data_IF_439460003611
#
_entry.id   IF_439460003611
#
_cell.length_a   1.000
_cell.length_b   1.000
_cell.length_c   1.000
_cell.angle_alpha   90.00
_cell.angle_beta   90.00
_cell.angle_gamma   90.00
#
_symmetry.space_group_name_H-M   'P 1'
#
loop_
_entity.id
_entity.type
_entity.pdbx_description
1 polymer ?
#
# COMPACT_ATOMS: atom_id res chain seq x y z
N UNK A 1 10.21 -19.55 -25.13
CA UNK A 1 8.64 -19.94 -24.88
C UNK A 1 8.00 -18.85 -23.89
N UNK A 2 6.98 -17.93 -23.94
CA UNK A 2 6.49 -16.92 -23.02
C UNK A 2 6.10 -17.96 -21.42
N UNK A 3 6.52 -17.32 -20.32
CA UNK A 3 6.68 -17.57 -18.88
C UNK A 3 5.61 -17.64 -18.77
N UNK A 4 4.92 -18.96 -18.30
CA UNK A 4 3.53 -18.88 -17.82
C UNK A 4 3.62 -18.59 -15.99
N UNK A 5 2.70 -17.57 -15.63
CA UNK A 5 2.54 -17.11 -14.47
C UNK A 5 1.24 -17.13 -13.99
N UNK A 6 0.97 -18.03 -12.70
CA UNK A 6 -0.61 -18.35 -11.83
C UNK A 6 -0.39 -16.56 -10.79
N UNK A 7 -1.01 -16.38 -10.80
CA UNK A 7 -1.13 -15.21 -10.04
C UNK A 7 -2.22 -15.47 -8.73
N UNK A 8 -2.45 -15.64 -7.40
CA UNK A 8 -3.32 -15.72 -6.77
C UNK A 8 -4.28 -14.57 -6.41
N UNK A 9 -5.12 -13.92 -6.87
CA UNK A 9 -5.94 -12.80 -6.45
C UNK A 9 -7.00 -12.99 -5.18
N UNK A 10 -6.83 -14.26 -4.81
CA UNK A 10 -8.46 -15.03 -4.18
C UNK A 10 -8.41 -14.46 -2.58
N UNK A 11 -7.26 -14.06 -2.09
CA UNK A 11 -6.92 -13.22 -0.76
C UNK A 11 -7.24 -11.75 -0.75
N UNK A 12 -7.69 -10.97 -1.89
CA UNK A 12 -8.04 -10.08 -2.24
C UNK A 12 -9.07 -9.61 -2.05
N UNK A 13 -9.60 -8.62 -0.49
CA UNK A 13 -10.86 -7.96 -0.24
C UNK A 13 -11.55 -7.26 -0.68
N UNK A 14 -12.83 -7.26 -0.49
CA UNK A 14 -14.39 -6.70 -1.39
C UNK A 14 -14.12 -5.50 -1.21
N UNK A 15 -13.59 -4.36 -0.19
CA UNK A 15 -13.08 -3.43 0.11
C UNK A 15 -11.54 -2.77 -0.95
N UNK A 16 -11.24 -3.30 -1.04
CA UNK A 16 -10.03 -3.74 -2.00
C UNK A 16 -8.78 -3.19 -1.22
N UNK A 17 -8.82 -2.45 -0.01
CA UNK A 17 -8.00 -1.84 0.50
C UNK A 17 -6.24 -1.66 0.06
N UNK A 18 -4.97 -1.44 1.15
CA UNK A 18 -3.60 -1.69 0.17
C UNK A 18 -3.49 -2.69 -0.75
N UNK A 19 -4.09 -4.01 -0.29
CA UNK A 19 -3.97 -5.60 -0.68
C UNK A 19 -4.12 -5.38 -2.36
N UNK A 20 -5.58 -4.87 -2.36
CA UNK A 20 -6.33 -4.64 -3.52
C UNK A 20 -5.46 -3.87 -4.70
N UNK A 21 -5.33 -2.24 -4.32
CA UNK A 21 -4.03 -1.70 -4.84
C UNK A 21 -2.95 -2.48 -5.76
N UNK A 22 -2.66 -3.28 -4.55
CA UNK A 22 -1.04 -3.73 -5.18
C UNK A 22 -1.19 -4.98 -6.22
N UNK A 23 -2.45 -5.64 -5.93
CA UNK A 23 -3.05 -6.82 -7.29
C UNK A 23 -3.45 -6.36 -8.35
N UNK A 24 -3.78 -4.94 -7.95
CA UNK A 24 -4.73 -4.81 -9.02
C UNK A 24 -4.03 -4.06 -10.30
N UNK A 25 -3.35 -3.37 -9.40
CA UNK A 25 -1.62 -2.60 -9.93
C UNK A 25 -0.76 -3.50 -10.69
N UNK A 26 -0.23 -4.82 -10.28
CA UNK A 26 0.44 -5.32 -10.59
C UNK A 26 0.07 -6.24 -11.77
N UNK A 27 -1.16 -6.92 -11.61
CA UNK A 27 -2.00 -7.82 -12.74
C UNK A 27 -2.05 -7.26 -13.85
N UNK A 28 -2.60 -6.06 -14.14
CA UNK A 28 -2.98 -4.68 -14.89
C UNK A 28 -1.86 -4.65 -15.65
N UNK A 29 -0.31 -3.92 -15.16
CA UNK A 29 0.29 -3.73 -15.48
C UNK A 29 1.71 -5.05 -16.06
N UNK A 30 1.18 -6.04 -15.74
CA UNK A 30 1.88 -6.97 -16.08
C UNK A 30 1.24 -7.73 -17.58
N UNK A 31 -0.58 -7.53 -17.81
CA UNK A 31 -1.14 -7.75 -18.94
C UNK A 31 -0.65 -6.85 -19.78
N UNK A 32 -0.66 -5.58 -19.62
CA UNK A 32 -0.14 -4.46 -20.47
C UNK A 32 1.26 -4.29 -20.75
N UNK A 33 1.94 -4.55 -20.33
CA UNK A 33 3.55 -4.14 -20.47
C UNK A 33 4.68 -5.37 -20.85
N UNK A 34 4.00 -7.02 -20.11
CA UNK A 34 5.50 -7.73 -20.56
C UNK A 34 4.35 -8.80 -21.20
N UNK A 35 5.66 -8.51 -22.28
CA UNK A 35 5.41 -9.58 -23.78
C UNK A 35 5.83 -10.81 -23.52
N UNK A 36 6.92 -11.30 -22.27
CA UNK A 36 7.46 -12.66 -22.29
C UNK A 36 6.32 -13.59 -20.53
N UNK A 37 5.54 -12.97 -20.61
CA UNK A 37 4.82 -13.56 -19.64
C UNK A 37 3.60 -13.92 -19.83
N UNK A 38 3.13 -15.23 -20.08
CA UNK A 38 1.41 -15.72 -20.41
C UNK A 38 0.75 -15.65 -18.56
N UNK A 39 -0.08 -14.82 -18.50
CA UNK A 39 -0.85 -14.23 -17.11
C UNK A 39 -2.06 -15.28 -17.09
N UNK A 40 -1.67 -15.92 -15.71
CA UNK A 40 -3.06 -16.53 -15.53
C UNK A 40 -3.33 -15.80 -14.05
N UNK A 41 -4.47 -15.59 -13.66
CA UNK A 41 -5.06 -15.17 -12.22
C UNK A 41 -6.44 -15.96 -11.46
N UNK A 42 -5.87 -16.28 -10.46
CA UNK A 42 -7.09 -16.92 -9.94
C UNK A 42 -7.43 -16.53 -8.92
N UNK A 43 -9.04 -16.15 -8.98
CA UNK A 43 -9.47 -15.04 -8.30
C UNK A 43 -11.30 -15.49 -7.80
N UNK A 44 -11.79 -14.37 -6.46
CA UNK A 44 -13.30 -14.89 -6.45
C UNK A 44 -13.87 -14.45 -7.23
N UNK A 45 -15.13 -15.54 -7.40
CA UNK A 45 -15.96 -15.20 -8.58
C UNK A 45 -16.73 -13.94 -8.70
N UNK A 46 -16.55 -13.03 -7.54
CA UNK A 46 -17.09 -12.18 -7.65
C UNK A 46 -16.25 -10.62 -8.63
N UNK A 47 -14.94 -11.59 -8.62
CA UNK A 47 -13.73 -10.51 -9.45
C UNK A 47 -13.88 -10.71 -10.41
N UNK A 48 -14.23 -11.67 -10.98
CA UNK A 48 -13.97 -12.51 -12.41
C UNK A 48 -14.05 -11.58 -13.42
N UNK A 49 -14.98 -11.03 -13.86
CA UNK A 49 -15.48 -9.71 -14.86
C UNK A 49 -14.50 -8.46 -15.00
N UNK A 50 -14.05 -8.55 -13.29
CA UNK A 50 -12.72 -7.47 -13.04
C UNK A 50 -11.66 -7.51 -13.89
N UNK A 51 -11.33 -8.68 -13.01
CA UNK A 51 -9.65 -8.84 -13.36
C UNK A 51 -9.75 -9.67 -15.49
N UNK A 52 -10.43 -9.84 -15.94
CA UNK A 52 -11.01 -10.36 -17.35
C UNK A 52 -11.34 -8.79 -17.94
N UNK A 53 -11.65 -7.84 -17.43
CA UNK A 53 -11.30 -6.12 -18.25
C UNK A 53 -9.93 -5.26 -17.60
N UNK A 54 -9.32 -5.96 -16.88
CA UNK A 54 -7.65 -5.12 -16.01
C UNK A 54 -6.58 -5.86 -17.02
N UNK A 55 -7.00 -7.53 -17.14
CA UNK A 55 -5.82 -8.10 -17.82
C UNK A 55 -6.59 -9.14 -19.02
N UNK A 56 -6.96 -7.91 -20.19
CA UNK A 56 -7.18 -8.75 -21.38
C UNK A 56 -6.67 -9.55 -22.22
N UNK A 57 -6.76 -11.03 -22.44
CA UNK A 57 -6.29 -11.89 -22.67
C UNK A 57 -5.43 -12.66 -21.50
N UNK A 58 -5.61 -12.88 -20.39
CA UNK A 58 -5.14 -13.56 -19.25
C UNK A 58 -5.80 -14.42 -19.15
N UNK A 59 -5.84 -15.54 -18.69
CA UNK A 59 -6.66 -16.80 -18.33
C UNK A 59 -7.17 -16.59 -16.16
N UNK A 60 -8.54 -16.28 -16.93
CA UNK A 60 -9.04 -16.17 -15.21
C UNK A 60 -9.57 -16.74 -14.86
N UNK A 61 -9.16 -17.65 -13.80
CA UNK A 61 -9.92 -19.01 -13.20
C UNK A 61 -10.64 -18.36 -12.01
N UNK A 62 -11.88 -18.45 -12.26
CA UNK A 62 -13.11 -18.20 -11.11
C UNK A 62 -12.81 -19.08 -10.00
N UNK A 63 -12.10 -19.00 -8.41
CA UNK A 63 -12.77 -19.85 -7.78
C UNK A 63 -13.91 -20.46 -7.30
N UNK A 64 -14.12 -21.58 -6.15
CA UNK A 64 -15.50 -21.70 -6.15
C UNK A 64 -16.04 -20.83 -5.19
N UNK A 65 -17.69 -21.15 -5.02
CA UNK A 65 -18.16 -19.97 -3.79
C UNK A 65 -17.86 -19.96 -2.92
N UNK A 66 -17.69 -19.21 -1.60
CA UNK A 66 -17.32 -18.97 -0.36
C UNK A 66 -15.92 -18.50 -0.18
N UNK A 67 -15.22 -18.41 -0.86
CA UNK A 67 -13.47 -17.87 -0.86
C UNK A 67 -13.66 -16.44 -0.09
N UNK A 68 -14.65 -15.72 -0.03
CA UNK A 68 -14.67 -14.80 1.15
C UNK A 68 -14.45 -15.64 2.49
N UNK A 69 -14.48 -16.13 2.78
CA UNK A 69 -14.50 -17.19 3.72
C UNK A 69 -13.13 -17.51 4.66
N UNK A 70 -12.46 -17.07 5.19
CA UNK A 70 -10.76 -17.49 5.55
C UNK A 70 -10.83 -18.97 5.55
N UNK A 71 -11.37 -19.48 6.14
CA UNK A 71 -11.42 -21.23 6.61
C UNK A 71 -11.63 -22.39 4.95
N UNK A 72 -12.36 -21.84 3.99
CA UNK A 72 -12.32 -21.66 2.48
C UNK A 72 -11.19 -21.57 2.08
N UNK A 73 -10.97 -20.50 2.14
CA UNK A 73 -9.74 -19.76 0.99
C UNK A 73 -8.47 -20.86 1.26
N UNK A 74 -8.45 -21.14 2.68
CA UNK A 74 -7.49 -21.65 3.42
C UNK A 74 -7.08 -23.13 2.62
N UNK A 75 -8.35 -23.57 2.85
CA UNK A 75 -8.59 -25.31 1.80
C UNK A 75 -8.23 -25.18 0.59
N UNK A 76 -9.00 -24.01 0.17
CA UNK A 76 -8.37 -23.62 -1.72
C UNK A 76 -7.07 -23.50 -1.78
N UNK A 77 -5.95 -22.37 -1.05
CA UNK A 77 -4.98 -22.27 -1.08
C UNK A 77 -4.19 -23.28 -1.30
N UNK A 78 -4.45 -24.22 -0.18
CA UNK A 78 -3.88 -25.68 0.14
C UNK A 78 -3.78 -27.07 -1.42
N UNK A 79 -5.39 -27.29 -1.86
CA UNK A 79 -5.82 -27.78 -2.40
C UNK A 79 -6.08 -27.19 -3.77
N UNK A 80 -6.68 -26.27 -4.20
CA UNK A 80 -7.16 -25.79 -5.31
C UNK A 80 -6.38 -25.48 -6.11
N UNK A 81 -5.57 -24.12 -5.62
CA UNK A 81 -4.47 -23.56 -6.06
C UNK A 81 -3.41 -24.30 -6.78
N UNK A 82 -2.99 -25.24 -6.13
CA UNK A 82 -1.87 -26.03 -6.53
C UNK A 82 -2.50 -27.47 -8.01
N UNK A 83 -3.74 -27.65 -7.71
CA UNK A 83 -4.64 -28.47 -8.82
C UNK A 83 -5.34 -26.92 -10.38
N UNK A 84 -4.91 -25.99 -9.78
CA UNK A 84 -5.63 -24.90 -10.81
C UNK A 84 -3.74 -24.58 -11.41
N UNK A 85 -3.34 -24.71 -10.77
CA UNK A 85 -1.62 -23.73 -11.07
C UNK A 85 -1.28 -25.10 -12.63
N UNK A 86 -1.00 -26.77 -11.92
CA UNK A 86 -1.23 -27.38 -13.41
C UNK A 86 -1.87 -27.69 -14.33
N UNK A 87 -3.56 -27.61 -13.65
CA UNK A 87 -4.57 -27.20 -15.34
C UNK A 87 -4.10 -26.36 -16.14
N UNK A 88 -3.52 -24.73 -15.80
CA UNK A 88 -2.97 -23.78 -16.51
C UNK A 88 -1.79 -24.22 -17.50
N UNK A 89 -0.94 -24.83 -16.50
CA UNK A 89 0.41 -25.33 -17.21
C UNK A 89 1.28 -24.21 -16.69
N UNK A 90 1.00 -23.69 -15.25
CA UNK A 90 1.54 -22.64 -14.67
C UNK A 90 3.45 -23.13 -14.69
N UNK A 91 4.24 -22.22 -14.99
CA UNK A 91 5.63 -22.30 -14.94
C UNK A 91 6.00 -21.47 -13.21
N UNK A 92 5.12 -20.97 -12.66
CA UNK A 92 5.34 -20.35 -11.35
C UNK A 92 4.01 -19.28 -10.69
N UNK A 93 4.39 -20.07 -9.48
CA UNK A 93 2.79 -19.23 -8.96
C UNK A 93 3.25 -18.13 -7.93
N UNK A 94 2.47 -17.55 -8.00
CA UNK A 94 2.85 -16.00 -7.42
C UNK A 94 1.66 -16.09 -6.14
N UNK A 95 1.94 -16.22 -4.94
CA UNK A 95 1.44 -15.69 -3.84
C UNK A 95 1.64 -14.26 -3.22
N UNK A 96 0.61 -13.23 -3.76
CA UNK A 96 0.98 -11.71 -2.89
C UNK A 96 0.69 -11.43 -1.60
N UNK A 97 0.25 -12.50 -0.69
CA UNK A 97 -0.28 -12.22 0.42
C UNK A 97 0.43 -12.88 1.59
N UNK A 98 1.73 -13.20 1.47
CA UNK A 98 2.47 -13.35 3.41
C UNK A 98 2.44 -15.25 3.49
N UNK A 99 1.28 -15.87 2.98
CA UNK A 99 1.00 -17.35 2.28
C UNK A 99 1.43 -18.30 1.14
N UNK A 100 1.17 -19.43 1.38
CA UNK A 100 1.97 -20.12 0.20
C UNK A 100 1.14 -21.92 0.57
N UNK A 101 0.84 -22.75 -0.50
CA UNK A 101 0.82 -24.34 -0.15
C UNK A 101 1.50 -24.50 0.20
N UNK A 102 1.32 -25.25 1.15
CA UNK A 102 2.59 -26.43 1.79
C UNK A 102 3.43 -27.24 0.89
N UNK A 103 2.76 -27.57 0.00
CA UNK A 103 2.96 -28.67 -1.48
C UNK A 103 2.70 -27.56 -2.69
N UNK A 104 3.08 -26.62 -3.55
CA UNK A 104 2.47 -26.21 -4.69
C UNK A 104 3.05 -26.98 -5.57
N UNK A 105 3.99 -27.51 -5.71
CA UNK A 105 4.45 -28.66 -6.90
C UNK A 105 5.15 -27.83 -7.90
N UNK A 106 5.35 -26.41 -7.69
CA UNK A 106 6.22 -25.40 -8.56
C UNK A 106 7.07 -24.74 -8.06
N UNK A 107 7.81 -24.03 -8.81
CA UNK A 107 8.61 -22.66 -8.20
C UNK A 107 7.77 -21.75 -7.97
N UNK A 108 7.58 -21.27 -6.57
CA UNK A 108 6.21 -19.90 -6.26
C UNK A 108 7.37 -18.73 -5.40
N UNK A 109 6.49 -17.92 -5.57
CA UNK A 109 7.41 -16.34 -5.68
C UNK A 109 5.78 -16.03 -4.39
N UNK A 110 6.36 -15.66 -3.46
CA UNK A 110 5.82 -14.97 -2.46
C UNK A 110 5.99 -13.51 -2.08
N UNK A 111 4.84 -12.71 -2.42
CA UNK A 111 5.02 -10.75 -1.52
C UNK A 111 5.03 -11.03 -0.13
N UNK A 112 5.94 -10.63 0.69
CA UNK A 112 5.91 -10.57 2.19
C UNK A 112 5.67 -8.99 2.00
N UNK A 113 4.84 -8.12 2.74
CA UNK A 113 4.66 -6.90 2.86
C UNK A 113 5.35 -5.93 3.93
N UNK A 114 5.16 -6.67 5.16
CA UNK A 114 5.90 -6.09 6.30
C UNK A 114 5.70 -7.14 7.17
N UNK A 115 6.70 -6.89 8.25
CA UNK A 115 6.57 -7.76 9.40
C UNK A 115 6.06 -7.23 10.68
N UNK A 116 5.68 -6.33 11.11
CA UNK A 116 4.55 -5.55 11.87
C UNK A 116 4.30 -6.63 13.07
N UNK A 117 3.65 -7.95 12.72
CA UNK A 117 2.68 -8.74 12.86
C UNK A 117 4.20 -9.47 14.21
N UNK A 118 5.08 -9.34 14.08
CA UNK A 118 6.58 -9.72 14.87
C UNK A 118 7.12 -8.38 16.12
N UNK A 119 7.02 -7.45 15.19
CA UNK A 119 7.96 -6.55 16.25
C UNK A 119 7.19 -6.06 16.73
N UNK A 120 5.52 -5.80 16.28
CA UNK A 120 4.53 -4.99 17.13
C UNK A 120 3.23 -5.66 17.45
N UNK A 121 3.23 -7.26 18.03
CA UNK A 121 2.62 -7.98 18.42
C UNK A 121 1.33 -8.10 18.66
N UNK A 122 0.96 -6.96 20.02
CA UNK A 122 -0.13 -6.24 20.49
C UNK A 122 -1.44 -5.80 19.84
N UNK A 123 -0.83 -5.52 18.38
CA UNK A 123 -1.74 -4.91 17.38
C UNK A 123 -2.36 -5.83 16.67
N UNK A 124 -1.77 -6.88 16.94
CA UNK A 124 -3.07 -8.09 16.29
C UNK A 124 -3.90 -8.92 17.15
N UNK A 125 -4.55 -9.32 17.19
CA UNK A 125 -5.20 -10.74 17.71
C UNK A 125 -4.37 -11.53 18.18
N UNK A 126 -4.27 -12.15 18.94
CA UNK A 126 -3.67 -13.46 19.58
C UNK A 126 -3.16 -15.06 17.96
N UNK A 127 -5.09 -15.02 18.00
CA UNK A 127 -5.14 -15.74 16.80
C UNK A 127 -4.67 -15.24 15.60
N UNK A 128 -4.82 -14.26 15.05
CA UNK A 128 -4.49 -13.47 13.76
C UNK A 128 -3.25 -13.38 13.42
N UNK A 129 -2.46 -12.99 14.56
CA UNK A 129 -1.07 -12.45 14.64
C UNK A 129 0.02 -14.14 14.57
N UNK A 130 -0.55 -14.93 15.28
CA UNK A 130 0.27 -16.29 15.09
C UNK A 130 -0.05 -17.15 13.59
N UNK A 131 -1.46 -16.99 13.16
CA UNK A 131 -1.67 -17.41 11.77
C UNK A 131 -0.34 -16.69 11.05
N UNK A 132 -0.75 -15.43 10.84
CA UNK A 132 0.70 -14.57 9.96
C UNK A 132 1.60 -15.24 10.39
N UNK A 133 2.34 -14.73 11.41
CA UNK A 133 3.66 -15.67 11.70
C UNK A 133 4.10 -16.74 11.48
N UNK A 134 3.15 -17.73 11.21
CA UNK A 134 3.19 -19.21 10.82
C UNK A 134 3.39 -19.36 8.97
N UNK A 135 2.22 -18.52 9.15
CA UNK A 135 2.04 -18.72 7.20
C UNK A 135 3.83 -18.21 6.65
N UNK A 136 3.92 -16.74 7.19
CA UNK A 136 5.16 -15.54 6.75
C UNK A 136 6.29 -16.89 7.07
N UNK A 137 6.65 -17.70 8.15
CA UNK A 137 7.88 -18.38 8.59
C UNK A 137 7.93 -19.47 7.40
N UNK A 138 6.79 -19.87 7.25
CA UNK A 138 6.40 -21.47 6.10
C UNK A 138 6.68 -20.33 4.64
N UNK A 139 6.49 -19.71 4.18
CA UNK A 139 6.76 -18.91 3.36
C UNK A 139 8.06 -18.65 2.79
N UNK A 140 8.89 -18.08 3.87
CA UNK A 140 10.44 -17.50 3.91
C UNK A 140 11.33 -18.86 3.75
N UNK A 141 10.87 -19.52 4.02
CA UNK A 141 11.73 -21.12 4.27
C UNK A 141 11.64 -21.51 3.06
N UNK A 142 10.23 -21.94 2.22
CA UNK A 142 9.73 -22.95 1.58
C UNK A 142 9.72 -21.89 0.26
N UNK A 143 9.07 -20.91 0.32
CA UNK A 143 9.56 -20.43 -1.34
C UNK A 143 10.95 -20.00 -2.10
N UNK A 144 10.37 -20.18 -3.41
CA UNK A 144 11.63 -20.06 -4.25
C UNK A 144 11.97 -19.00 -3.99
N UNK A 145 11.34 -17.33 -4.08
CA UNK A 145 11.58 -16.30 -3.91
C UNK A 145 10.96 -15.57 -3.31
N UNK A 146 11.44 -14.32 -2.61
CA UNK A 146 10.47 -13.63 -1.93
C UNK A 146 10.52 -12.23 -2.36
N UNK A 147 9.51 -11.42 -2.54
CA UNK A 147 8.99 -10.35 -3.20
C UNK A 147 9.06 -9.15 -1.59
N UNK A 148 9.29 -8.16 -1.43
CA UNK A 148 9.49 -7.30 -0.62
C UNK A 148 9.02 -5.48 -1.33
N UNK A 149 7.95 -4.95 -0.34
CA UNK A 149 7.80 -3.27 -1.24
C UNK A 149 9.00 -2.45 -1.33
N UNK A 150 10.01 -2.88 -0.11
CA UNK A 150 11.17 -1.82 -0.20
C UNK A 150 12.26 -2.46 0.27
N UNK A 151 13.27 -1.68 0.70
CA UNK A 151 14.26 -2.55 1.15
C UNK A 151 14.21 -2.21 2.49
N UNK A 152 13.63 -1.29 3.05
CA UNK A 152 13.58 -1.63 4.82
C UNK A 152 12.31 -2.83 5.36
N UNK A 153 11.51 -3.04 3.96
CA UNK A 153 10.88 -4.45 4.66
C UNK A 153 12.08 -5.66 4.22
N UNK A 154 13.09 -5.57 3.22
CA UNK A 154 13.89 -6.58 2.92
C UNK A 154 14.98 -6.38 4.05
N UNK A 155 15.41 -5.50 4.70
CA UNK A 155 16.30 -5.90 5.82
C UNK A 155 15.76 -6.08 6.97
N UNK A 156 14.08 -5.81 7.60
CA UNK A 156 13.61 -6.43 8.41
C UNK A 156 13.60 -7.68 8.20
N UNK A 157 13.19 -8.60 7.06
CA UNK A 157 12.73 -9.66 6.68
C UNK A 157 14.03 -10.72 7.21
N UNK A 158 15.43 -10.10 6.70
CA UNK A 158 16.66 -10.59 7.16
C UNK A 158 16.86 -10.76 8.73
N UNK A 159 16.53 -9.45 9.41
CA UNK A 159 16.74 -9.33 10.29
C UNK A 159 16.09 -10.21 11.84
N UNK A 160 14.93 -10.01 11.57
CA UNK A 160 13.56 -11.18 12.23
C UNK A 160 13.56 -13.08 11.83
N UNK A 161 13.78 -12.85 10.47
CA UNK A 161 13.50 -14.63 10.16
C UNK A 161 15.19 -15.07 9.50
N UNK A 162 16.13 -14.16 9.59
CA UNK A 162 17.28 -14.89 9.45
C UNK A 162 17.06 -15.43 7.59
N UNK A 163 16.69 -14.97 6.78
CA UNK A 163 16.55 -15.49 5.39
C UNK A 163 17.96 -14.55 4.46
N UNK A 164 17.96 -15.75 3.89
CA UNK A 164 19.41 -15.54 2.97
C UNK A 164 18.67 -13.88 1.93
N UNK A 165 19.29 -12.50 1.83
CA UNK A 165 19.03 -11.69 1.12
C UNK A 165 19.19 -11.86 -0.49
N UNK A 166 19.99 -13.15 -0.89
CA UNK A 166 19.67 -13.38 -2.14
C UNK A 166 18.63 -14.34 -2.66
N UNK A 167 17.95 -14.67 -1.95
CA UNK A 167 16.23 -15.22 -1.86
C UNK A 167 15.29 -14.27 -2.27
N UNK A 168 15.48 -12.60 -1.79
CA UNK A 168 14.54 -11.93 -1.33
C UNK A 168 14.80 -10.76 -2.62
N UNK A 169 13.74 -10.34 -3.41
CA UNK A 169 13.96 -9.55 -4.43
C UNK A 169 12.98 -8.22 -3.85
N UNK A 170 13.80 -6.81 -4.06
CA UNK A 170 12.87 -5.76 -4.03
C UNK A 170 12.15 -5.37 -5.18
N UNK A 171 10.52 -5.12 -5.05
CA UNK A 171 9.72 -4.56 -5.58
C UNK A 171 9.00 -3.27 -5.44
N UNK A 172 9.61 -2.36 -5.51
CA UNK A 172 8.75 -0.82 -5.44
C UNK A 172 7.19 -1.13 -6.03
N UNK A 173 6.14 -0.57 -5.09
CA UNK A 173 4.74 -0.56 -5.79
C UNK A 173 4.54 0.55 -6.19
N UNK A 174 3.65 0.83 -7.45
CA UNK A 174 3.47 1.94 -8.03
C UNK A 174 2.51 2.82 -7.93
N UNK A 175 2.22 3.98 -8.50
CA UNK A 175 0.88 4.82 -8.46
C UNK A 175 0.03 4.69 -9.87
N UNK A 176 -1.07 4.90 -9.97
CA UNK A 176 -1.54 4.79 -11.11
C UNK A 176 -1.92 6.02 -11.40
N UNK A 177 -1.08 6.75 -12.14
CA UNK A 177 -0.88 7.84 -12.48
C UNK A 177 -2.65 8.50 -13.65
N UNK A 178 -3.18 7.78 -14.07
CA UNK A 178 -4.42 7.55 -14.76
C UNK A 178 -5.54 8.38 -13.75
N UNK A 179 -5.16 8.27 -12.28
CA UNK A 179 -6.10 7.83 -10.87
C UNK A 179 -5.76 9.19 -10.44
N UNK A 180 -4.34 8.99 -10.01
CA UNK A 180 -3.44 9.91 -9.19
C UNK A 180 -2.61 10.86 -9.77
N UNK A 181 -3.22 12.38 -10.46
CA UNK A 181 -2.17 12.89 -10.63
C UNK A 181 -2.83 14.48 -10.57
N UNK A 182 -2.56 15.31 -11.11
CA UNK A 182 -2.85 17.05 -9.92
C UNK A 182 -4.19 17.30 -10.34
N UNK A 183 -4.67 17.74 -9.63
CA UNK A 183 -5.78 17.62 -9.87
C UNK A 183 -6.77 19.27 -10.49
N UNK A 184 -7.52 19.43 -11.19
CA UNK A 184 -7.89 20.88 -11.95
C UNK A 184 -9.26 21.47 -10.66
N UNK A 185 -9.32 22.30 -10.98
CA UNK A 185 -10.21 23.07 -9.84
C UNK A 185 -11.46 22.87 -9.64
N UNK A 186 -12.40 22.21 -10.74
CA UNK A 186 -13.16 21.56 -10.08
C UNK A 186 -13.21 20.45 -9.93
N UNK A 187 -12.18 19.65 -9.71
CA UNK A 187 -12.16 18.45 -8.90
C UNK A 187 -11.75 19.13 -7.24
N UNK A 188 -10.86 19.74 -6.83
CA UNK A 188 -10.99 20.27 -5.51
C UNK A 188 -11.85 21.45 -5.79
N UNK A 189 -12.69 21.70 -5.96
CA UNK A 189 -14.02 22.26 -6.04
C UNK A 189 -15.50 21.22 -5.43
N UNK A 190 -15.17 20.24 -5.82
CA UNK A 190 -16.60 19.45 -5.79
C UNK A 190 -16.04 18.87 -3.96
N UNK A 191 -14.62 18.23 -4.32
CA UNK A 191 -13.96 18.05 -2.93
C UNK A 191 -14.30 18.66 -1.33
N UNK A 192 -14.23 19.94 -2.19
CA UNK A 192 -13.91 21.09 -0.93
C UNK A 192 -15.60 21.60 -0.23
N UNK A 193 -16.13 21.53 -1.18
CA UNK A 193 -17.63 21.53 -1.23
C UNK A 193 -18.16 20.19 -0.58
N UNK A 194 -18.12 19.09 -0.64
CA UNK A 194 -18.37 17.84 0.20
C UNK A 194 -17.82 17.71 1.27
N UNK A 195 -16.82 18.17 1.57
CA UNK A 195 -16.17 18.54 3.46
C UNK A 195 -16.89 19.88 3.87
N UNK A 196 -17.83 20.41 3.42
CA UNK A 196 -18.14 21.76 3.49
C UNK A 196 -17.12 22.67 3.79
N UNK A 197 -15.99 22.75 3.41
CA UNK A 197 -14.87 23.62 3.70
C UNK A 197 -15.05 24.54 2.74
N UNK A 198 -15.50 25.12 1.72
CA UNK A 198 -15.92 25.95 0.58
C UNK A 198 -14.95 26.47 0.28
N UNK A 199 -13.84 25.89 -0.31
CA UNK A 199 -12.23 26.75 -0.35
C UNK A 199 -11.66 26.93 0.49
N UNK A 200 -12.01 26.79 1.89
CA UNK A 200 -11.05 26.71 3.04
C UNK A 200 -9.65 25.83 2.98
N UNK A 201 -8.36 26.44 3.47
CA UNK A 201 -7.14 25.54 2.78
C UNK A 201 -7.42 24.58 4.13
N UNK A 202 -7.06 23.19 3.89
CA UNK A 202 -6.74 22.40 4.38
C UNK A 202 -5.55 21.73 4.62
N UNK A 203 -5.17 20.90 6.01
CA UNK A 203 -4.11 19.61 6.21
C UNK A 203 -4.68 18.79 5.84
N UNK A 204 -4.80 17.70 5.04
CA UNK A 204 -4.82 16.51 4.87
C UNK A 204 -3.98 15.06 5.61
N UNK A 205 -4.69 14.33 5.68
CA UNK A 205 -5.01 12.62 6.12
C UNK A 205 -5.42 11.93 5.65
N UNK A 206 -4.46 10.60 4.43
CA UNK A 206 -5.66 9.77 3.89
C UNK A 206 -4.97 7.94 4.36
N UNK A 207 -5.86 7.54 5.20
CA UNK A 207 -5.32 6.29 5.27
C UNK A 207 -6.72 6.03 6.80
N UNK A 208 -5.96 4.15 7.12
CA UNK A 208 -6.88 3.74 8.19
C UNK A 208 -6.41 4.65 9.41
N UNK A 209 -7.43 4.77 10.32
CA UNK A 209 -6.67 5.55 11.71
C UNK A 209 -6.48 4.63 12.48
N UNK A 210 -5.48 2.68 12.09
CA UNK A 210 -4.85 2.50 12.64
C UNK A 210 -3.60 3.03 13.62
N UNK A 211 -3.40 2.92 15.32
CA UNK A 211 -2.33 3.63 15.59
C UNK A 211 -1.18 3.52 15.29
N UNK A 212 -0.69 2.85 14.26
CA UNK A 212 0.55 3.28 13.20
C UNK A 212 0.83 4.56 12.28
N UNK A 213 -0.54 5.01 12.24
CA UNK A 213 -0.72 6.06 11.18
C UNK A 213 -0.73 7.10 11.93
N UNK A 214 -0.99 7.10 13.24
CA UNK A 214 -0.44 8.03 14.73
C UNK A 214 -1.12 9.17 13.99
N UNK A 215 -2.69 8.86 14.05
CA UNK A 215 -3.48 10.09 13.79
C UNK A 215 -3.81 11.03 15.21
N UNK A 216 -4.06 10.52 16.34
CA UNK A 216 -3.48 10.93 17.68
C UNK A 216 -2.61 12.28 17.57
N UNK A 217 -1.35 11.81 17.43
CA UNK A 217 -0.33 12.64 17.34
C UNK A 217 -0.44 13.54 16.46
N UNK A 218 -1.10 13.45 15.65
CA UNK A 218 -1.06 14.50 14.05
C UNK A 218 -1.87 15.54 14.62
N UNK A 219 -3.40 14.88 15.13
CA UNK A 219 -4.61 16.10 16.05
C UNK A 219 -3.81 17.03 17.18
N UNK A 220 -3.00 16.27 17.74
CA UNK A 220 -1.99 17.08 18.88
C UNK A 220 -1.78 18.05 18.11
N UNK A 221 -0.58 18.01 16.94
CA UNK A 221 0.42 18.75 16.74
C UNK A 221 -0.18 19.48 15.71
N UNK A 222 -1.31 19.46 14.98
CA UNK A 222 -2.06 20.47 13.96
C UNK A 222 -2.73 21.26 14.66
N UNK A 223 -3.21 21.23 15.79
CA UNK A 223 -3.98 21.73 16.57
C UNK A 223 -2.86 23.14 17.25
N UNK A 224 -1.91 22.42 17.94
CA UNK A 224 -0.62 23.29 18.18
C UNK A 224 0.06 24.35 17.29
N UNK A 225 0.11 23.47 16.22
CA UNK A 225 0.73 24.32 14.94
C UNK A 225 0.55 25.42 14.22
N UNK A 226 -1.41 25.46 14.35
CA UNK A 226 -2.31 26.29 13.64
C UNK A 226 -3.08 27.66 14.89
N UNK A 227 -2.70 27.19 16.24
CA UNK A 227 -3.52 27.29 17.14
C UNK A 227 -3.53 29.10 17.21
N UNK A 228 -2.75 29.72 17.09
CA UNK A 228 -2.42 31.16 16.82
C UNK A 228 -2.45 32.07 15.43
N UNK A 229 -2.47 30.69 14.32
CA UNK A 229 -3.31 31.76 13.10
C UNK A 229 -4.57 31.98 12.82
N UNK A 230 -4.38 33.54 12.31
CA UNK A 230 -5.99 34.29 12.19
C UNK A 230 -6.86 33.33 11.08
N UNK A 231 -6.24 32.80 9.96
CA UNK A 231 -7.17 31.72 9.28
C UNK A 231 -6.48 30.34 9.67
N UNK A 232 -6.59 29.57 10.18
CA UNK A 232 -6.71 28.34 10.94
C UNK A 232 -6.82 27.18 9.43
N UNK A 233 -5.75 26.64 8.95
CA UNK A 233 -6.26 25.42 7.77
C UNK A 233 -7.36 24.37 8.49
N UNK A 234 -7.90 23.82 8.05
CA UNK A 234 -8.55 22.91 9.05
C UNK A 234 -8.38 21.53 8.80
N UNK A 235 -7.98 20.52 9.62
CA UNK A 235 -7.61 19.17 9.58
C UNK A 235 -8.68 18.18 9.33
N UNK A 236 -8.15 17.56 8.33
CA UNK A 236 -8.92 16.20 7.73
C UNK A 236 -8.66 14.97 7.52
N UNK A 237 -9.36 14.00 8.09
CA UNK A 237 -9.14 12.98 8.52
C UNK A 237 -10.06 11.88 7.46
N UNK A 238 -9.34 11.42 6.57
CA UNK A 238 -9.76 10.95 5.35
C UNK A 238 -9.63 9.41 5.86
N UNK A 239 -10.53 8.87 5.53
CA UNK A 239 -10.12 7.01 5.77
C UNK A 239 -10.91 6.33 6.92
N UNK A 240 -10.73 5.26 7.42
CA UNK A 240 -11.99 4.17 8.32
C UNK A 240 -11.02 3.02 9.03
N UNK A 241 -11.77 2.41 10.01
CA UNK A 241 -11.33 1.48 10.76
C UNK A 241 -10.04 1.84 11.89
N UNK A 242 -9.94 1.00 12.64
CA UNK A 242 -8.67 1.41 13.72
C UNK A 242 -8.88 2.53 14.45
N UNK A 243 -9.89 2.85 15.29
CA UNK A 243 -10.31 3.94 16.05
C UNK A 243 -9.98 3.57 17.21
N UNK A 244 -9.18 4.44 18.20
CA UNK A 244 -9.04 4.37 19.55
C UNK A 244 -9.48 5.18 20.41
N UNK A 245 -9.26 5.02 21.29
CA UNK A 245 -9.53 5.52 22.59
C UNK A 245 -8.83 7.38 22.84
N UNK A 246 -7.72 7.01 22.67
CA UNK A 246 -5.98 7.98 22.17
C UNK A 246 -6.69 8.77 21.15
N UNK A 247 -7.52 8.45 20.41
CA UNK A 247 -7.78 9.35 18.65
C UNK A 247 -9.09 10.18 19.28
N UNK A 248 -9.92 9.67 19.86
CA UNK A 248 -11.29 10.37 20.79
C UNK A 248 -10.60 11.29 21.80
N UNK A 249 -9.81 10.86 22.60
CA UNK A 249 -9.19 11.87 23.59
C UNK A 249 -8.39 12.93 22.87
N UNK A 250 -7.71 12.98 22.12
CA UNK A 250 -6.81 13.77 21.08
C UNK A 250 -8.24 14.86 20.38
N UNK A 251 -9.20 14.50 19.63
CA UNK A 251 -10.19 15.16 18.92
C UNK A 251 -11.23 15.64 20.23
N UNK A 252 -11.38 15.14 21.53
CA UNK A 252 -12.27 16.15 23.00
C UNK A 252 -10.78 17.48 23.14
N UNK A 253 -9.54 17.71 23.02
CA UNK A 253 -9.17 18.13 23.23
C UNK A 253 -8.95 19.13 22.11
N UNK A 254 -9.14 19.31 20.95
CA UNK A 254 -9.28 20.28 19.91
C UNK A 254 -10.27 21.50 20.39
N UNK A 255 -9.30 22.88 20.54
CA UNK A 255 -10.46 23.89 20.44
C UNK A 255 -11.26 24.09 19.80
N UNK A 256 -12.72 24.72 19.97
CA UNK A 256 -13.97 24.82 19.24
C UNK A 256 -13.90 25.27 17.96
N UNK A 257 -13.00 26.55 17.74
CA UNK A 257 -12.51 27.54 16.67
C UNK A 257 -11.78 26.85 16.04
N UNK A 258 -11.29 25.66 15.84
CA UNK A 258 -10.53 24.54 15.01
C UNK A 258 -11.24 24.12 14.17
N UNK A 259 -11.01 23.79 13.15
CA UNK A 259 -12.09 23.23 12.28
C UNK A 259 -11.26 21.39 11.93
N UNK A 260 -12.03 20.74 12.68
CA UNK A 260 -11.90 18.79 12.44
C UNK A 260 -12.93 18.17 11.93
N UNK A 261 -12.33 17.68 10.60
CA UNK A 261 -13.25 17.03 9.74
C UNK A 261 -13.27 15.63 9.22
N UNK A 262 -13.99 15.12 10.23
CA UNK A 262 -13.18 13.06 9.59
C UNK A 262 -14.92 12.51 8.41
N UNK A 263 -14.57 12.41 6.86
CA UNK A 263 -15.53 12.27 6.18
C UNK A 263 -15.74 10.77 5.85
N UNK A 264 -14.91 9.86 6.70
CA UNK A 264 -14.99 8.11 6.93
C UNK A 264 -14.12 8.23 5.19
N UNK A 265 -14.36 6.76 4.55
CA UNK A 265 -14.08 6.56 3.52
C UNK A 265 -14.72 7.54 2.13
N UNK A 266 -13.77 8.09 1.45
CA UNK A 266 -13.56 9.12 0.13
C UNK A 266 -14.00 8.14 -1.15
N UNK A 267 -14.73 8.55 -1.82
CA UNK A 267 -14.50 7.77 -3.22
C UNK A 267 -13.57 8.31 -3.85
N UNK A 268 -13.39 7.02 -4.93
CA UNK A 268 -11.34 7.31 -5.24
C UNK A 268 -11.45 8.22 -6.24
N UNK A 269 -12.58 8.45 -7.07
CA UNK A 269 -12.57 9.55 -8.14
C UNK A 269 -12.42 10.91 -6.94
N UNK A 270 -12.50 11.04 -6.08
CA UNK A 270 -12.22 12.30 -5.45
C UNK A 270 -11.26 12.57 -4.70
N UNK A 271 -10.11 11.46 -4.36
CA UNK A 271 -8.84 11.40 -3.81
C UNK A 271 -7.87 12.21 -4.59
N UNK A 272 -7.82 12.32 -6.31
CA UNK A 272 -6.90 13.36 -6.49
C UNK A 272 -7.13 14.28 -5.96
N UNK A 273 -8.37 15.35 -5.94
CA UNK A 273 -9.00 16.26 -5.69
C UNK A 273 -8.88 16.82 -4.27
N UNK A 274 -8.84 15.54 -3.25
CA UNK A 274 -8.77 15.82 -1.68
C UNK A 274 -6.94 15.88 -1.68
N UNK A 275 -6.30 15.08 -2.34
CA UNK A 275 -4.91 15.17 -2.03
C UNK A 275 -3.97 16.96 -2.31
N UNK A 276 -4.54 16.52 -3.82
CA UNK A 276 -3.72 18.01 -4.69
C UNK A 276 -4.03 19.28 -4.13
N UNK A 277 -5.90 19.25 -3.64
CA UNK A 277 -6.39 20.49 -2.99
C UNK A 277 -5.69 20.93 -2.05
N UNK A 278 -4.80 20.09 -0.89
CA UNK A 278 -4.61 20.24 0.23
C UNK A 278 -3.22 21.26 0.59
N UNK A 279 -3.28 22.08 1.31
CA UNK A 279 -2.01 23.07 1.61
C UNK A 279 -0.70 21.56 2.26
N UNK A 280 -0.89 20.79 2.70
CA UNK A 280 -0.35 19.76 2.91
C UNK A 280 -0.55 18.76 3.22
N UNK A 281 -0.37 17.16 2.52
CA UNK A 281 -0.77 15.94 3.31
C UNK A 281 0.21 15.34 4.22
N UNK A 282 -0.19 15.45 5.27
CA UNK A 282 -0.08 15.11 6.24
C UNK A 282 0.28 13.61 7.04
N UNK A 283 1.47 12.91 6.63
CA UNK A 283 1.17 10.93 6.84
C UNK A 283 2.35 11.07 8.25
N UNK A 284 2.19 11.25 8.61
CA UNK A 284 3.24 11.14 10.24
C UNK A 284 3.19 9.36 11.09
N UNK A 285 3.31 8.87 9.93
CA UNK A 285 3.41 7.40 10.37
C UNK A 285 4.39 6.65 11.14
N UNK A 286 4.22 5.83 12.25
CA UNK A 286 5.17 5.30 13.05
C UNK A 286 5.92 4.10 12.25
N UNK A 287 5.47 3.98 10.88
CA UNK A 287 6.13 2.72 10.38
C UNK A 287 4.96 2.54 9.02
N UNK A 288 5.77 2.38 8.00
CA UNK A 288 4.65 1.98 6.25
C UNK A 288 5.26 1.08 5.91
N UNK A 289 5.02 0.19 5.36
CA UNK A 289 5.49 -1.34 4.45
C UNK A 289 6.33 -0.46 2.94
N UNK A 290 5.12 0.35 2.77
CA UNK A 290 5.37 1.59 1.28
C UNK A 290 5.25 2.29 1.93
N UNK A 291 4.57 2.85 1.46
CA UNK A 291 4.10 4.50 2.02
C UNK A 291 2.79 4.89 0.78
N UNK A 292 1.88 3.92 0.39
CA UNK A 292 1.23 4.93 -0.93
C UNK A 292 0.74 6.22 -1.13
N UNK A 293 -0.31 6.27 0.61
CA UNK A 293 -0.70 7.26 0.76
C UNK A 293 0.35 8.63 0.44
N UNK A 294 1.18 8.46 0.82
CA UNK A 294 2.80 9.58 0.76
C UNK A 294 3.03 9.69 -1.18
N UNK A 295 3.17 8.18 -2.04
CA UNK A 295 3.35 8.46 -3.04
C UNK A 295 1.95 8.86 -3.73
N UNK A 296 0.87 8.57 -3.60
CA UNK A 296 -0.28 8.60 -3.76
C UNK A 296 -0.52 10.72 -3.74
N UNK A 297 -0.33 11.17 -2.48
CA UNK A 297 -0.27 12.53 -2.32
C UNK A 297 0.85 12.93 -3.51
N UNK A 298 1.61 12.67 -3.32
CA UNK A 298 3.38 13.25 -4.38
C UNK A 298 2.69 13.52 -5.81
N UNK A 299 2.23 12.38 -6.56
CA UNK A 299 1.92 11.77 -7.70
C UNK A 299 0.20 13.27 -8.18
N UNK A 300 -0.36 13.72 -7.24
CA UNK A 300 -1.44 14.83 -6.89
C UNK A 300 -0.81 16.26 -6.90
N UNK A 301 0.63 15.97 -6.75
CA UNK A 301 1.31 17.53 -6.15
C UNK A 301 1.22 18.19 -4.79
N UNK A 302 0.63 17.64 -4.02
CA UNK A 302 0.87 18.00 -2.58
C UNK A 302 1.93 17.70 -2.23
N UNK A 303 2.63 19.19 -1.47
CA UNK A 303 3.22 18.84 -0.61
C UNK A 303 3.46 17.97 0.58
N UNK A 304 3.79 17.27 1.29
CA UNK A 304 3.76 16.13 1.91
C UNK A 304 4.91 16.21 3.00
N UNK A 305 4.00 15.89 4.08
CA UNK A 305 4.81 16.19 5.51
C UNK A 305 4.97 14.50 5.94
N UNK A 306 5.48 14.15 6.15
CA UNK A 306 6.15 12.57 6.60
C UNK A 306 6.84 12.30 7.28
N UNK A 307 7.45 10.87 8.02
CA UNK A 307 8.50 10.72 8.94
C UNK A 307 9.66 9.71 8.55
N UNK A 308 10.68 9.97 8.97
CA UNK A 308 11.97 8.98 8.44
C UNK A 308 11.89 7.99 8.70
N UNK A 309 10.85 7.04 9.34
CA UNK A 309 10.49 5.98 9.21
C UNK A 309 10.18 4.81 8.48
N UNK A 310 10.80 3.62 8.35
CA UNK A 310 11.01 2.23 7.79
C UNK A 310 10.86 2.42 5.87
N UNK A 311 10.10 2.60 4.84
CA UNK A 311 10.21 2.75 4.05
C UNK A 311 10.15 4.01 3.50
N UNK A 312 9.39 4.77 4.12
CA UNK A 312 9.08 6.33 4.19
C UNK A 312 10.25 7.22 3.37
N UNK A 313 11.18 7.03 3.48
CA UNK A 313 12.43 7.90 3.22
C UNK A 313 12.75 7.05 1.99
N UNK A 314 12.68 5.87 1.26
CA UNK A 314 12.94 5.06 -0.04
C UNK A 314 11.53 5.61 -0.84
N UNK A 315 10.51 5.88 -0.47
CA UNK A 315 9.52 6.67 -1.66
C UNK A 315 9.90 8.26 -1.27
N UNK A 316 9.34 8.46 -0.59
CA UNK A 316 9.90 10.42 -0.41
C UNK A 316 11.61 10.87 -0.86
N UNK A 317 12.24 10.49 -0.38
CA UNK A 317 13.55 11.02 -0.96
C UNK A 317 13.77 12.37 -0.63
N UNK A 318 14.31 13.23 -1.14
CA UNK A 318 14.56 14.92 -0.83
C UNK A 318 13.18 15.17 -1.15
N UNK A 319 12.27 14.91 -1.49
CA UNK A 319 10.80 15.54 -2.24
C UNK A 319 9.90 15.77 -1.23
N UNK A 320 9.90 15.50 0.30
CA UNK A 320 9.27 15.44 1.08
C UNK A 320 9.64 16.16 2.29
N UNK A 321 9.03 16.94 3.07
CA UNK A 321 9.56 17.01 4.32
C UNK A 321 9.32 15.85 5.51
N UNK A 322 10.09 16.10 6.75
CA UNK A 322 10.00 14.90 7.61
C UNK A 322 9.97 15.80 8.85
N UNK A 323 9.61 14.97 9.79
CA UNK A 323 9.33 15.21 11.47
C UNK A 323 9.73 13.69 11.83
N UNK A 324 9.87 13.89 13.10
CA UNK A 324 9.71 12.98 13.92
C UNK A 324 8.11 12.59 14.33
N UNK A 325 7.59 11.07 14.92
CA UNK A 325 6.53 11.18 14.99
C UNK A 325 5.59 11.52 16.65
N UNK A 326 6.43 12.29 17.05
CA UNK A 326 5.65 12.95 18.47
C UNK A 326 4.54 14.26 18.02
N UNK A 327 3.44 14.46 18.96
CA UNK A 327 2.75 16.20 18.29
C UNK A 327 3.86 17.13 18.21
N UNK A 328 4.89 17.39 19.40
CA UNK A 328 5.21 18.60 19.23
C UNK A 328 6.63 18.73 17.84
N UNK A 329 6.72 17.75 17.34
CA UNK A 329 8.08 17.82 16.33
C UNK A 329 6.81 17.96 14.98
N UNK A 330 6.08 17.49 15.03
CA UNK A 330 4.75 17.71 14.31
C UNK A 330 3.98 18.82 14.34
N UNK A 331 3.69 19.40 15.00
CA UNK A 331 3.32 20.91 15.02
C UNK A 331 4.24 21.77 14.18
N UNK A 332 5.92 21.79 15.14
CA UNK A 332 6.85 22.67 14.29
C UNK A 332 7.15 22.59 12.78
N UNK A 333 7.17 21.51 12.66
CA UNK A 333 7.38 21.02 11.01
C UNK A 333 5.68 21.38 10.27
N UNK A 334 5.21 21.11 10.43
CA UNK A 334 3.92 21.36 10.01
C UNK A 334 3.60 23.07 10.22
N UNK A 335 3.95 23.99 11.09
CA UNK A 335 3.66 25.23 11.20
C UNK A 335 4.86 25.58 10.59
N UNK A 336 6.52 25.21 10.30
CA UNK A 336 7.46 25.73 9.28
C UNK A 336 6.82 25.79 7.65
N UNK A 337 6.07 24.89 7.60
CA UNK A 337 5.38 24.52 6.19
C UNK A 337 4.31 25.22 6.00
N UNK A 338 3.52 25.40 6.69
CA UNK A 338 2.35 26.38 6.59
C UNK A 338 2.94 27.98 6.58
N UNK A 339 3.83 28.66 7.40
CA UNK A 339 4.45 29.59 6.93
C UNK A 339 5.36 29.81 5.72
N UNK A 340 5.32 28.63 4.55
CA UNK A 340 6.58 28.85 4.11
C UNK A 340 5.84 27.97 2.43
N UNK A 341 5.29 29.63 1.93
CA UNK A 341 4.37 28.91 0.65
C UNK A 341 5.50 28.41 -0.56
N UNK A 342 6.91 29.09 -0.30
CA UNK A 342 8.03 29.05 -1.63
C UNK A 342 8.62 26.88 -1.05
N UNK A 343 8.46 27.20 -0.35
CA UNK A 343 8.93 25.66 0.34
C UNK A 343 7.97 24.40 0.03
N UNK A 344 6.48 25.27 0.11
CA UNK A 344 5.22 24.06 -0.27
C UNK A 344 5.50 23.71 -1.92
N UNK A 345 5.78 24.58 -2.05
CA UNK A 345 5.87 25.01 -4.25
C UNK A 345 7.08 24.04 -4.99
N UNK A 346 8.03 24.00 -4.24
CA UNK A 346 9.58 23.35 -4.31
C UNK A 346 9.00 21.73 -3.80
N UNK A 347 8.31 21.51 -2.81
CA UNK A 347 8.13 20.08 -2.36
C UNK A 347 6.97 19.92 -3.12
N UNK A 348 5.89 20.62 -3.86
CA UNK A 348 4.71 20.02 -4.29
C UNK A 348 5.48 19.24 -6.20
N UNK A 349 6.17 20.29 -6.09
CA UNK A 349 7.38 20.05 -7.73
C UNK A 349 7.74 19.01 -7.64
N UNK A 350 8.95 18.76 -6.38
CA UNK A 350 9.89 17.60 -6.43
C UNK A 350 9.13 16.56 -5.99
N UNK A 351 8.16 16.55 -5.33
CA UNK A 351 7.19 15.34 -5.05
C UNK A 351 6.53 14.72 -6.71
N UNK A 352 6.03 15.39 -7.17
CA UNK A 352 5.39 15.32 -8.95
C UNK A 352 6.38 14.54 -9.67
N UNK A 353 7.61 15.15 -9.61
CA UNK A 353 8.65 14.59 -10.10
C UNK A 353 9.02 12.92 -9.87
N UNK A 354 9.29 12.97 -8.64
CA UNK A 354 9.54 11.99 -8.18
C UNK A 354 9.08 10.81 -8.13
N UNK A 355 7.46 11.28 -7.90
CA UNK A 355 6.67 10.43 -7.94
C UNK A 355 6.27 9.08 -9.76
N UNK A 356 6.78 9.74 -10.20
CA UNK A 356 7.03 9.29 -12.18
C UNK A 356 8.05 7.81 -11.79
N UNK A 357 8.64 7.96 -10.75
CA UNK A 357 9.98 6.42 -10.93
C UNK A 357 8.95 5.50 -10.38
N UNK A 358 7.86 5.76 -9.30
CA UNK A 358 7.14 4.84 -9.06
C UNK A 358 6.30 4.33 -10.13
N UNK A 359 6.10 3.50 -11.41
CA UNK A 359 5.13 3.05 -12.10
C UNK A 359 4.91 1.48 -11.43
N UNK A 360 3.52 0.99 -11.56
CA UNK A 360 3.06 -0.39 -12.12
C UNK A 360 4.08 -1.32 -13.23
N UNK A 361 4.24 -0.61 -14.26
CA UNK A 361 4.85 -1.08 -15.08
C UNK A 361 6.53 -1.37 -14.85
N UNK A 362 7.37 -0.67 -14.15
CA UNK A 362 8.39 -0.75 -13.10
C UNK A 362 8.38 -1.82 -12.31
N UNK A 363 7.06 -2.14 -11.24
CA UNK A 363 6.96 -2.87 -10.37
C UNK A 363 6.73 -4.23 -11.18
N UNK A 364 5.88 -4.39 -12.21
CA UNK A 364 5.69 -5.46 -12.94
C UNK A 364 7.28 -6.13 -13.24
N UNK A 365 7.96 -5.40 -14.19
CA UNK A 365 9.43 -5.42 -14.41
C UNK A 365 10.08 -6.10 -13.50
N UNK A 366 10.09 -5.81 -12.26
CA UNK A 366 10.94 -6.07 -11.16
C UNK A 366 10.19 -7.69 -10.94
N UNK A 367 9.15 -7.41 -10.58
CA UNK A 367 8.13 -9.01 -10.50
C UNK A 367 8.75 -10.24 -11.38
N UNK A 368 8.42 -9.85 -12.47
CA UNK A 368 9.07 -10.78 -13.87
C UNK A 368 10.40 -11.12 -13.93
N UNK A 369 11.43 -10.33 -13.31
CA UNK A 369 12.78 -11.34 -13.26
C UNK A 369 12.74 -11.71 -12.17
N UNK A 370 11.81 -11.48 -10.64
CA UNK A 370 12.19 -12.60 -9.69
C UNK A 370 11.15 -14.02 -10.55
N UNK A 371 10.33 -13.92 -11.00
CA UNK A 371 9.29 -15.47 -11.66
C UNK A 371 10.57 -15.68 -12.85
N UNK A 372 11.19 -15.43 -13.69
CA UNK A 372 12.64 -15.96 -14.27
C UNK A 372 13.26 -16.40 -13.56
N UNK A 373 14.09 -15.69 -12.12
CA UNK A 373 14.74 -16.51 -11.21
C UNK A 373 14.09 -17.74 -10.60
N UNK A 374 12.54 -17.65 -10.05
CA UNK A 374 12.56 -19.05 -9.97
C UNK A 374 12.07 -19.75 -10.65
N UNK A 375 11.59 -19.90 -11.72
CA UNK A 375 11.44 -20.85 -12.83
C UNK A 375 12.50 -21.42 -13.22
N UNK A 376 14.17 -20.75 -13.09
CA UNK A 376 15.54 -21.16 -13.55
C UNK A 376 16.06 -22.14 -12.45
N UNK A 377 15.93 -21.45 -11.28
CA UNK A 377 15.80 -22.54 -10.01
C UNK A 377 15.03 -23.62 -9.56
N UNK A 378 13.73 -23.82 -10.31
CA UNK A 378 13.01 -25.07 -10.15
C UNK A 378 13.14 -25.97 -11.08
N UNK A 379 13.89 -25.45 -12.55
CA UNK A 379 14.32 -26.39 -13.29
C UNK A 379 15.27 -27.29 -13.25
N UNK A 380 16.81 -26.32 -12.39
CA UNK A 380 17.67 -27.07 -12.08
C UNK A 380 17.60 -27.87 -10.63
N UNK A 381 16.70 -27.52 -9.96
CA UNK A 381 16.38 -28.78 -9.11
C UNK A 381 15.49 -30.13 -9.13
N UNK A 382 14.95 -30.06 -10.59
CA UNK A 382 14.45 -31.09 -11.04
C UNK A 382 15.07 -31.64 -11.89
N UNK A 383 16.63 -31.38 -12.01
CA UNK A 383 17.57 -32.28 -13.34
C UNK A 383 19.04 -32.58 -11.72
N UNK A 384 18.90 -32.26 -10.59
CA UNK A 384 19.71 -32.91 -9.62
C UNK A 384 18.92 -34.11 -8.94
#
# INVERSE_FOLDING_TARGET
MALRVLVDATDVPTDRGALGRYVDGLIGALAATVVDVDLAVACQRADDERYGRLAPGATIVAGPVGLGHRSERLAWEQSGLPFVAEQVGADVLHMPNYSMPLRPGLPTVVTIHDLSFFTDPERYTQISGVSLKSATKTAARQATRLIVPSNATRDELVRVLDIDPGKIDVAYHGVDHRLFHRPDEVQVSRVTARLGLHGKPYVAFLGSLAPRKNAPALVCGWAAAVADLAEPPALVLAGGGGWSQELDEAVARVPSHLRLVRPGYLPFADLPGFLGGAVVVAAPSRGEWFGLPVLEAMACGAPVLTTYRTSLPEVGGDAVAYTEPDADSIAVALRALLDDPERQAALSAAGYARSQDFSWAASATAHVASYKRAADQGSALARS
#
